data_IF_461398070678
#
_entry.id   IF_461398070678
#
_cell.length_a   1.000
_cell.length_b   1.000
_cell.length_c   1.000
_cell.angle_alpha   90.00
_cell.angle_beta   90.00
_cell.angle_gamma   90.00
#
_symmetry.space_group_name_H-M   'P 1'
#
loop_
_entity.id
_entity.type
_entity.pdbx_description
1 polymer ?
#
# COMPACT_ATOMS: atom_id res chain seq x y z
N UNK A 1 -21.99 17.40 -12.90
CA UNK A 1 -20.69 16.51 -11.87
C UNK A 1 -19.12 17.04 -12.42
N UNK A 2 -18.10 17.17 -11.95
CA UNK A 2 -17.17 17.62 -12.45
C UNK A 2 -16.33 16.78 -12.21
N UNK A 3 -15.59 15.56 -13.00
CA UNK A 3 -14.74 14.77 -12.55
C UNK A 3 -13.10 15.56 -12.59
N UNK A 4 -13.01 14.77 -11.09
CA UNK A 4 -11.41 15.50 -10.66
C UNK A 4 -10.61 14.20 -11.18
N UNK A 5 -9.35 14.11 -11.89
CA UNK A 5 -8.69 13.35 -12.28
C UNK A 5 -6.89 13.80 -12.15
N UNK A 6 -6.09 12.65 -11.89
CA UNK A 6 -4.56 13.24 -11.77
C UNK A 6 -4.15 11.87 -12.46
N UNK A 7 -3.83 11.50 -14.22
CA UNK A 7 -2.83 10.79 -14.57
C UNK A 7 -1.60 11.04 -14.75
N UNK A 8 0.05 9.98 -14.63
CA UNK A 8 0.56 9.62 -15.59
C UNK A 8 0.80 10.26 -16.47
N UNK A 9 1.61 11.35 -17.16
CA UNK A 9 1.75 11.58 -18.61
C UNK A 9 3.14 11.35 -18.82
N UNK A 10 3.25 10.65 -20.01
CA UNK A 10 4.77 9.71 -20.08
C UNK A 10 5.56 11.23 -20.80
N UNK A 11 6.76 10.99 -20.73
CA UNK A 11 7.65 11.86 -21.19
C UNK A 11 7.74 12.09 -22.75
N UNK A 12 7.98 13.28 -22.90
CA UNK A 12 8.13 14.07 -24.41
C UNK A 12 9.27 14.92 -24.16
N UNK A 13 9.77 16.08 -25.85
CA UNK A 13 10.83 16.39 -25.87
C UNK A 13 10.34 17.98 -25.18
N UNK A 14 8.84 18.21 -25.30
CA UNK A 14 8.75 19.59 -24.71
C UNK A 14 8.47 19.59 -23.38
N UNK A 15 7.93 18.60 -22.48
CA UNK A 15 8.06 18.12 -21.06
C UNK A 15 9.14 17.67 -20.74
N UNK A 16 10.05 17.81 -21.52
CA UNK A 16 11.89 17.74 -20.74
C UNK A 16 12.67 18.87 -21.58
N UNK A 17 12.31 19.42 -21.97
CA UNK A 17 12.90 20.85 -22.29
C UNK A 17 12.33 22.06 -20.70
N UNK A 18 10.88 22.11 -20.88
CA UNK A 18 10.13 22.68 -19.86
C UNK A 18 10.27 22.21 -17.97
N UNK A 19 11.37 21.38 -18.16
CA UNK A 19 11.52 20.92 -16.78
C UNK A 19 13.35 20.44 -16.39
N UNK A 20 13.76 21.14 -17.79
CA UNK A 20 15.28 20.79 -17.46
C UNK A 20 16.22 21.91 -16.30
N UNK A 21 15.24 22.87 -16.34
CA UNK A 21 16.36 23.94 -14.97
C UNK A 21 15.86 23.08 -13.78
N UNK A 22 14.69 22.70 -13.56
CA UNK A 22 14.27 21.98 -12.08
C UNK A 22 15.55 21.08 -12.32
N UNK A 23 15.81 19.87 -13.25
CA UNK A 23 16.59 18.80 -13.12
C UNK A 23 18.00 19.32 -13.21
N UNK A 24 18.12 20.02 -13.63
CA UNK A 24 19.70 20.74 -13.62
C UNK A 24 19.87 21.22 -11.56
N UNK A 25 18.84 21.92 -11.00
CA UNK A 25 19.04 22.28 -9.90
C UNK A 25 19.03 20.93 -8.85
N UNK A 26 18.60 19.89 -9.45
CA UNK A 26 18.05 18.92 -8.57
C UNK A 26 19.63 18.12 -8.08
N UNK A 27 20.44 18.08 -9.74
CA UNK A 27 21.68 17.47 -9.59
C UNK A 27 22.48 18.35 -9.00
N UNK A 28 22.73 19.60 -8.85
CA UNK A 28 23.40 20.67 -8.16
C UNK A 28 23.01 20.49 -6.86
N UNK A 29 22.23 20.43 -6.01
CA UNK A 29 22.04 20.09 -4.72
C UNK A 29 22.15 18.42 -4.20
N UNK A 30 22.23 17.85 -5.10
CA UNK A 30 22.40 16.47 -4.25
C UNK A 30 24.49 16.71 -5.01
N UNK A 31 25.06 16.99 -5.78
CA UNK A 31 26.70 16.79 -5.74
C UNK A 31 27.37 18.12 -4.38
N UNK A 32 26.29 19.15 -4.56
CA UNK A 32 26.58 19.47 -3.24
C UNK A 32 25.94 18.57 -1.60
N UNK A 33 25.25 17.99 -1.55
CA UNK A 33 24.89 17.51 -0.22
C UNK A 33 25.46 16.14 -0.22
N UNK A 34 25.16 15.59 -0.94
CA UNK A 34 25.30 14.42 -1.29
C UNK A 34 24.05 13.31 -0.90
N UNK A 35 23.07 13.74 -0.42
CA UNK A 35 21.70 13.87 -0.34
C UNK A 35 20.63 13.56 -1.32
N UNK A 36 20.04 12.27 -1.22
CA UNK A 36 19.05 12.28 -2.35
C UNK A 36 18.29 13.45 -2.56
N UNK A 37 17.86 14.19 -4.01
CA UNK A 37 17.18 15.51 -3.60
C UNK A 37 15.66 15.02 -4.58
N UNK A 38 14.91 16.02 -4.58
CA UNK A 38 13.59 15.58 -4.77
C UNK A 38 12.75 17.22 -4.95
N UNK A 39 13.00 17.38 -6.33
CA UNK A 39 12.07 19.08 -6.62
C UNK A 39 10.82 18.49 -7.32
N UNK A 40 9.93 19.69 -7.22
CA UNK A 40 8.81 19.84 -7.59
C UNK A 40 8.41 21.33 -8.38
N UNK A 41 7.94 20.78 -9.68
CA UNK A 41 7.44 22.10 -10.58
C UNK A 41 6.36 22.02 -11.08
N UNK A 42 5.43 22.93 -11.53
CA UNK A 42 4.14 23.13 -12.33
C UNK A 42 4.19 23.74 -13.11
N UNK A 43 3.74 23.48 -14.39
CA UNK A 43 3.27 24.89 -15.46
C UNK A 43 2.27 23.82 -16.35
N UNK A 44 1.75 24.94 -17.37
CA UNK A 44 0.28 24.60 -18.23
C UNK A 44 1.02 23.80 -19.47
N UNK A 45 0.39 22.96 -19.68
CA UNK A 45 0.71 22.00 -20.85
C UNK A 45 0.06 21.81 -21.79
N UNK A 46 -0.25 22.21 -23.51
CA UNK A 46 -1.15 21.70 -24.22
C UNK A 46 -0.30 20.28 -25.40
N UNK A 47 -0.97 18.85 -24.94
CA UNK A 47 -0.71 18.33 -26.21
C UNK A 47 -1.60 18.43 -27.60
N UNK A 48 -0.75 18.14 -28.33
CA UNK A 48 -1.21 18.75 -29.98
C UNK A 48 -2.61 18.29 -30.62
N UNK A 49 -3.36 16.91 -29.16
CA UNK A 49 -4.69 16.24 -29.17
C UNK A 49 -5.56 16.92 -28.33
N UNK A 50 -4.83 18.05 -27.71
CA UNK A 50 -6.00 18.52 -26.48
C UNK A 50 -6.62 19.98 -26.71
N UNK A 51 -8.05 19.22 -26.46
CA UNK A 51 -8.42 20.85 -27.12
C UNK A 51 -7.93 22.34 -26.04
N UNK A 52 -7.69 21.61 -24.88
CA UNK A 52 -7.50 23.22 -23.61
C UNK A 52 -5.87 22.43 -23.09
N UNK A 53 -5.26 23.60 -22.37
CA UNK A 53 -3.88 22.81 -21.95
C UNK A 53 -4.47 22.77 -20.43
N UNK A 54 -3.54 22.08 -20.06
CA UNK A 54 -3.77 21.55 -18.70
C UNK A 54 -2.57 21.31 -18.01
N UNK A 55 -2.53 21.59 -16.55
CA UNK A 55 -1.78 21.69 -15.60
C UNK A 55 -0.97 20.25 -15.65
N UNK A 56 0.52 20.55 -15.37
CA UNK A 56 1.36 19.57 -14.94
C UNK A 56 2.37 19.85 -13.74
N UNK A 57 2.24 18.68 -13.48
CA UNK A 57 3.21 18.61 -12.07
C UNK A 57 4.44 17.92 -12.33
N UNK A 58 5.36 18.09 -12.51
CA UNK A 58 6.73 17.48 -12.57
C UNK A 58 7.75 17.21 -11.29
N UNK A 59 8.08 16.19 -11.18
CA UNK A 59 8.70 15.76 -10.33
C UNK A 59 10.26 15.24 -10.98
N UNK A 60 11.07 16.06 -10.29
CA UNK A 60 12.62 15.68 -11.17
C UNK A 60 13.27 15.45 -9.58
N UNK A 61 14.05 14.15 -9.59
CA UNK A 61 15.07 13.57 -8.97
C UNK A 61 16.40 13.18 -9.06
N UNK A 62 17.60 13.41 -8.57
CA UNK A 62 18.90 13.25 -8.37
C UNK A 62 19.14 12.77 -7.19
N UNK A 63 20.28 11.61 -7.46
CA UNK A 63 20.44 10.29 -6.08
C UNK A 63 22.10 9.52 -6.92
N UNK A 64 22.55 9.06 -5.77
CA UNK A 64 23.58 8.24 -6.52
C UNK A 64 23.15 7.28 -7.68
N UNK A 65 21.76 7.02 -8.05
CA UNK A 65 21.61 5.97 -8.93
C UNK A 65 21.55 6.43 -10.50
N UNK A 66 21.06 8.09 -10.00
CA UNK A 66 21.05 9.00 -11.13
C UNK A 66 20.37 9.78 -11.22
N UNK A 67 19.54 10.34 -12.44
CA UNK A 67 18.49 11.56 -12.43
C UNK A 67 17.08 10.63 -13.34
N UNK A 68 15.68 11.39 -12.57
CA UNK A 68 14.90 11.01 -13.05
C UNK A 68 14.25 12.01 -12.84
N UNK A 69 13.06 11.73 -13.95
CA UNK A 69 11.80 12.95 -13.92
C UNK A 69 10.60 12.50 -14.27
N UNK A 70 9.43 12.43 -13.38
CA UNK A 70 8.46 12.02 -13.64
C UNK A 70 7.29 13.10 -14.04
N UNK A 71 5.39 13.18 -14.79
CA UNK A 71 5.32 14.03 -15.48
C UNK A 71 3.75 13.59 -14.86
N UNK A 72 3.05 14.32 -14.49
CA UNK A 72 1.53 13.98 -13.75
C UNK A 72 0.62 14.95 -14.42
N UNK A 73 -0.59 14.78 -15.29
CA UNK A 73 -1.41 15.84 -15.92
C UNK A 73 -2.47 15.98 -14.44
N UNK A 74 -3.19 17.04 -14.47
CA UNK A 74 -4.35 16.69 -13.01
C UNK A 74 -4.96 18.39 -13.88
N UNK A 75 -6.53 18.19 -13.26
CA UNK A 75 -7.70 19.62 -13.29
C UNK A 75 -7.93 20.00 -11.34
N UNK A 76 -7.16 19.44 -10.62
CA UNK A 76 -7.72 19.51 -9.04
C UNK A 76 -7.47 20.75 -8.60
N UNK A 77 -8.39 21.35 -8.54
CA UNK A 77 -8.39 22.56 -7.69
C UNK A 77 -7.12 22.88 -6.86
N UNK A 78 -6.23 23.75 -6.73
CA UNK A 78 -4.77 23.87 -5.59
C UNK A 78 -4.20 22.96 -5.87
N UNK A 79 -3.69 22.35 -7.08
CA UNK A 79 -2.65 21.35 -7.47
C UNK A 79 -0.94 22.45 -7.72
N UNK A 80 -1.47 23.56 -8.37
CA UNK A 80 -0.81 24.75 -8.17
C UNK A 80 -0.10 25.11 -7.09
N UNK A 81 -0.81 25.21 -5.66
CA UNK A 81 -0.04 25.44 -4.23
C UNK A 81 0.75 24.25 -4.16
N UNK A 82 -0.15 22.91 -4.29
CA UNK A 82 0.03 21.98 -3.67
C UNK A 82 0.91 20.57 -4.68
N UNK A 83 2.14 21.19 -4.93
CA UNK A 83 2.68 20.53 -5.92
C UNK A 83 3.21 18.86 -5.91
N UNK A 84 3.81 18.77 -4.66
CA UNK A 84 4.35 17.69 -3.88
C UNK A 84 3.26 16.27 -3.84
N UNK A 85 2.18 16.87 -2.58
CA UNK A 85 1.44 16.09 -2.11
C UNK A 85 0.18 15.91 -3.42
N UNK A 86 -0.08 16.41 -4.64
CA UNK A 86 -0.52 16.32 -5.67
C UNK A 86 0.00 15.07 -6.72
N UNK A 87 1.72 14.94 -6.37
CA UNK A 87 2.02 13.89 -6.87
C UNK A 87 2.13 12.87 -5.82
N UNK A 88 2.05 12.87 -4.53
CA UNK A 88 2.09 11.87 -3.79
C UNK A 88 1.00 11.10 -3.87
N UNK A 89 -0.09 12.03 -3.68
CA UNK A 89 -1.25 11.30 -4.06
C UNK A 89 -1.26 10.59 -5.57
N UNK A 90 -0.78 10.73 -6.27
CA UNK A 90 -0.90 10.40 -7.40
C UNK A 90 -0.39 8.94 -7.34
N UNK A 91 1.02 9.12 -6.46
CA UNK A 91 1.93 7.59 -6.51
C UNK A 91 1.15 7.00 -5.53
N UNK A 92 0.28 6.94 -4.86
CA UNK A 92 -0.57 6.08 -3.92
C UNK A 92 -1.42 5.29 -4.92
N UNK A 93 -1.97 5.39 -6.37
CA UNK A 93 -2.23 4.46 -7.30
C UNK A 93 -1.70 3.09 -7.46
N UNK A 94 -0.04 2.81 -7.21
CA UNK A 94 0.81 2.07 -7.00
C UNK A 94 0.12 1.24 -6.26
N UNK A 95 -0.66 1.34 -5.58
CA UNK A 95 -1.24 0.10 -3.95
C UNK A 95 -2.23 -0.61 -5.07
N UNK A 96 -2.72 0.10 -5.82
CA UNK A 96 -3.93 -0.95 -6.53
C UNK A 96 -2.79 -1.75 -7.12
N UNK A 97 -1.61 -1.51 -7.98
CA UNK A 97 -1.07 -2.63 -8.89
C UNK A 97 -0.28 -3.65 -7.64
N UNK A 98 0.10 -3.19 -6.49
CA UNK A 98 0.48 -4.37 -5.09
C UNK A 98 -0.60 -5.03 -5.30
N UNK A 99 -1.94 -4.48 -4.94
CA UNK A 99 -3.33 -5.63 -4.54
C UNK A 99 -3.29 -6.69 -5.96
N UNK A 100 -3.10 -6.11 -6.93
CA UNK A 100 -3.71 -7.12 -7.90
C UNK A 100 -2.01 -8.07 -7.81
N UNK A 101 -0.95 -7.69 -7.88
CA UNK A 101 -0.24 -8.16 -7.66
C UNK A 101 -0.06 -9.38 -6.20
N UNK A 102 -0.69 -9.28 -5.44
CA UNK A 102 -1.52 -10.00 -4.25
C UNK A 102 -2.45 -11.00 -4.76
N UNK A 103 -3.20 -10.57 -4.99
CA UNK A 103 -3.99 -11.67 -5.38
C UNK A 103 -4.22 -12.48 -6.85
N UNK A 104 -3.41 -11.77 -7.52
CA UNK A 104 -2.65 -12.77 -8.67
C UNK A 104 -1.72 -13.89 -7.70
N UNK A 105 -0.48 -13.52 -7.25
CA UNK A 105 0.58 -14.48 -7.02
C UNK A 105 -0.05 -15.02 -5.11
N UNK A 106 -0.56 -14.19 -4.34
CA UNK A 106 -0.47 -14.90 -3.30
C UNK A 106 -1.67 -15.44 -2.79
N UNK A 107 -2.92 -15.24 -4.17
CA UNK A 107 -4.26 -15.94 -3.74
C UNK A 107 -4.38 -17.20 -5.36
N UNK A 108 -3.63 -16.59 -5.92
CA UNK A 108 -3.54 -17.43 -7.27
C UNK A 108 -5.15 -17.35 -8.31
N UNK A 109 -5.45 -16.07 -8.60
CA UNK A 109 -6.78 -15.29 -8.71
C UNK A 109 -6.85 -15.77 -10.39
N UNK A 110 -5.50 -15.77 -10.82
CA UNK A 110 -5.88 -15.99 -12.58
C UNK A 110 -5.71 -17.69 -12.74
N UNK A 111 -5.73 -18.63 -11.78
CA UNK A 111 -6.19 -19.40 -12.05
C UNK A 111 -7.46 -20.08 -12.43
N UNK A 112 -7.68 -20.70 -13.64
CA UNK A 112 -8.82 -21.03 -14.21
C UNK A 112 -9.14 -22.52 -13.56
N UNK A 113 -10.22 -22.53 -13.03
CA UNK A 113 -10.23 -23.98 -12.27
C UNK A 113 -11.52 -25.04 -13.23
N UNK A 114 -12.35 -24.55 -14.53
CA UNK A 114 -13.49 -24.43 -15.35
C UNK A 114 -13.50 -24.15 -16.40
N UNK A 115 -13.74 -24.39 -17.23
CA UNK A 115 -14.16 -24.16 -18.70
C UNK A 115 -15.55 -22.98 -18.93
N UNK A 116 -16.08 -23.48 -17.70
CA UNK A 116 -17.55 -21.99 -18.36
C UNK A 116 -17.07 -21.15 -17.23
N UNK A 117 -17.43 -19.86 -17.99
CA UNK A 117 -17.36 -18.44 -17.72
C UNK A 117 -17.72 -18.15 -16.51
N UNK A 118 -19.11 -18.58 -15.96
CA UNK A 118 -19.68 -18.01 -14.50
C UNK A 118 -18.99 -18.80 -13.25
N UNK A 119 -18.82 -20.48 -13.48
CA UNK A 119 -17.86 -21.01 -11.89
C UNK A 119 -16.10 -20.09 -12.27
N UNK A 120 -15.92 -19.39 -13.23
CA UNK A 120 -15.08 -18.68 -13.16
C UNK A 120 -14.59 -17.27 -12.40
N UNK A 121 -16.24 -16.61 -12.82
CA UNK A 121 -16.63 -15.33 -12.32
C UNK A 121 -17.05 -15.46 -11.13
N UNK A 122 -17.27 -16.61 -10.58
CA UNK A 122 -18.04 -16.77 -9.06
C UNK A 122 -16.56 -17.42 -8.21
N UNK A 123 -15.48 -17.72 -8.78
CA UNK A 123 -14.54 -18.20 -8.05
C UNK A 123 -13.67 -16.74 -7.73
N UNK A 124 -13.66 -15.73 -8.87
CA UNK A 124 -12.87 -14.57 -8.61
C UNK A 124 -13.57 -13.78 -7.27
N UNK A 125 -14.93 -13.75 -7.65
CA UNK A 125 -15.50 -13.21 -6.50
C UNK A 125 -15.37 -13.68 -4.94
N UNK A 126 -14.56 -14.90 -4.89
CA UNK A 126 -14.61 -15.52 -3.51
C UNK A 126 -12.94 -15.37 -3.40
N UNK A 127 -12.08 -15.51 -4.48
CA UNK A 127 -11.01 -14.52 -4.36
C UNK A 127 -10.55 -13.25 -4.00
N UNK A 128 -11.96 -12.42 -3.79
CA UNK A 128 -12.19 -11.19 -4.00
C UNK A 128 -12.11 -10.41 -2.42
N UNK A 129 -12.97 -11.42 -1.95
CA UNK A 129 -13.48 -11.90 -0.65
C UNK A 129 -12.38 -12.20 0.43
N UNK A 130 -11.65 -12.88 -0.19
CA UNK A 130 -10.48 -13.59 0.74
C UNK A 130 -9.29 -12.59 1.00
N UNK A 131 -9.02 -11.86 -0.40
CA UNK A 131 -8.46 -10.75 0.07
C UNK A 131 -9.00 -9.22 0.73
N UNK A 132 -9.89 -9.38 0.51
CA UNK A 132 -10.92 -8.09 1.57
C UNK A 132 -10.44 -8.35 3.19
N UNK A 133 -11.25 -9.82 3.23
CA UNK A 133 -10.22 -10.64 4.60
C UNK A 133 -8.82 -10.25 5.06
N UNK A 134 -7.95 -10.56 4.38
CA UNK A 134 -6.50 -10.38 4.44
C UNK A 134 -6.52 -8.91 4.75
N UNK A 135 -6.84 -7.76 3.56
CA UNK A 135 -6.49 -6.32 3.97
C UNK A 135 -7.18 -6.27 5.29
N UNK A 136 -7.82 -5.98 5.71
CA UNK A 136 -8.76 -5.83 7.04
C UNK A 136 -7.65 -6.39 8.53
N UNK A 137 -7.67 -7.89 8.06
CA UNK A 137 -6.66 -8.72 8.86
C UNK A 137 -5.34 -8.01 9.00
N UNK A 138 -4.97 -7.44 8.04
CA UNK A 138 -3.27 -6.42 7.68
C UNK A 138 -3.65 -5.29 8.79
N UNK A 139 -5.03 -4.78 8.32
CA UNK A 139 -4.96 -3.33 9.19
C UNK A 139 -5.33 -3.50 10.55
N UNK A 140 -5.60 -4.44 10.92
CA UNK A 140 -5.52 -4.77 12.50
C UNK A 140 -4.44 -5.33 12.75
N UNK A 141 -3.76 -6.28 12.44
CA UNK A 141 -2.60 -6.06 13.06
C UNK A 141 -1.61 -4.87 13.00
N UNK A 142 -1.56 -4.37 11.55
CA UNK A 142 -1.36 -2.85 11.49
C UNK A 142 -1.45 -1.64 11.86
N UNK A 143 -2.35 -1.53 13.11
CA UNK A 143 -3.06 -0.66 14.15
C UNK A 143 -1.86 0.06 14.66
N UNK A 144 -1.90 1.53 14.24
CA UNK A 144 -0.80 1.59 15.17
C UNK A 144 -0.70 1.66 16.92
N UNK A 145 0.49 1.76 17.02
CA UNK A 145 0.33 1.99 18.90
C UNK A 145 -0.31 3.32 19.00
N UNK A 146 -1.01 3.31 19.93
CA UNK A 146 -1.08 4.57 20.49
C UNK A 146 -0.36 5.54 20.77
N UNK A 147 -0.45 6.82 19.90
CA UNK A 147 0.60 7.96 19.95
C UNK A 147 0.65 8.30 21.44
N UNK A 148 2.30 8.02 21.87
CA UNK A 148 2.43 8.75 23.18
C UNK A 148 1.92 10.09 23.71
N UNK A 149 1.36 10.21 25.12
CA UNK A 149 0.34 11.39 25.76
C UNK A 149 1.26 12.39 24.96
N UNK A 150 0.82 13.40 24.26
CA UNK A 150 1.84 15.12 24.19
C UNK A 150 2.32 14.52 22.51
N UNK A 151 2.30 13.74 22.07
CA UNK A 151 2.68 13.82 20.24
C UNK A 151 1.18 14.21 19.28
N UNK A 152 1.67 14.48 18.39
CA UNK A 152 0.49 14.94 17.19
C UNK A 152 0.12 13.41 16.88
N UNK A 153 -1.32 13.38 16.71
CA UNK A 153 -1.83 12.28 16.39
C UNK A 153 -1.57 11.33 15.34
N UNK A 154 -1.02 10.39 15.08
CA UNK A 154 -0.28 9.68 13.70
C UNK A 154 -1.41 10.11 12.26
N UNK A 155 -2.51 10.14 12.97
CA UNK A 155 -3.87 10.48 11.41
C UNK A 155 -3.26 12.16 10.95
N UNK A 156 -2.44 13.14 11.90
CA UNK A 156 -2.08 14.44 11.58
C UNK A 156 -0.63 13.98 11.04
N UNK A 157 0.03 13.38 11.19
CA UNK A 157 0.96 13.23 10.89
C UNK A 157 1.24 13.41 9.12
N UNK A 158 1.70 14.10 8.26
CA UNK A 158 1.64 14.34 6.32
C UNK A 158 3.35 14.12 5.66
N UNK A 159 3.12 14.08 5.06
CA UNK A 159 4.80 13.85 4.40
C UNK A 159 5.60 12.75 4.61
N UNK A 160 6.84 13.51 4.63
CA UNK A 160 7.98 12.31 5.46
C UNK A 160 7.95 11.86 6.92
N UNK A 161 7.17 12.63 7.73
CA UNK A 161 7.19 12.05 8.75
C UNK A 161 6.21 10.81 9.49
N UNK A 162 5.03 10.92 8.87
CA UNK A 162 4.12 9.80 8.31
C UNK A 162 4.89 8.26 7.88
N UNK A 163 6.01 9.05 6.81
CA UNK A 163 6.46 7.86 5.95
C UNK A 163 7.81 6.80 6.82
N UNK A 164 8.14 7.98 7.60
CA UNK A 164 9.30 7.51 8.67
C UNK A 164 8.62 6.63 9.09
N UNK A 165 7.35 7.38 10.45
CA UNK A 165 6.63 6.35 11.41
C UNK A 165 6.37 5.30 10.61
N UNK A 166 5.65 5.08 9.37
CA UNK A 166 5.13 3.79 9.36
C UNK A 166 6.30 2.79 8.60
N UNK A 167 7.83 3.52 8.35
CA UNK A 167 8.97 2.45 8.25
C UNK A 167 9.65 2.22 9.32
N UNK A 168 9.72 2.86 9.88
CA UNK A 168 9.98 2.22 11.62
C UNK A 168 9.34 1.15 12.00
N UNK A 169 7.71 1.24 12.17
CA UNK A 169 6.75 0.31 12.75
C UNK A 169 6.96 -0.42 11.83
N UNK A 170 7.16 -0.93 10.10
CA UNK A 170 7.24 -2.37 9.55
C UNK A 170 8.53 -2.57 9.61
N UNK A 171 9.64 -2.01 10.57
CA UNK A 171 10.62 -2.74 10.26
C UNK A 171 10.59 -4.01 11.95
N UNK A 172 9.64 -3.17 12.90
CA UNK A 172 9.43 -3.47 13.92
C UNK A 172 8.56 -4.50 14.22
N UNK A 173 7.28 -5.16 13.18
CA UNK A 173 6.13 -5.69 12.95
C UNK A 173 6.51 -6.83 11.72
N UNK A 174 7.21 -8.26 12.56
CA UNK A 174 7.67 -8.75 11.02
C UNK A 174 6.18 -9.35 9.97
N UNK A 175 4.72 -8.74 10.71
CA UNK A 175 3.99 -9.53 10.07
C UNK A 175 2.83 -7.96 9.52
N UNK A 176 3.82 -6.89 9.87
CA UNK A 176 3.43 -5.51 9.24
C UNK A 176 3.33 -5.46 7.78
N UNK A 177 4.58 -5.67 6.73
CA UNK A 177 4.42 -5.76 5.12
C UNK A 177 4.06 -7.45 4.89
N UNK A 178 3.34 -8.51 5.53
CA UNK A 178 3.44 -9.73 5.18
C UNK A 178 2.33 -9.62 4.10
N UNK A 179 2.95 -10.11 2.90
CA UNK A 179 2.45 -10.85 1.29
C UNK A 179 1.06 -12.14 2.16
N UNK A 180 0.06 -11.94 1.70
CA UNK A 180 -1.10 -13.19 1.67
C UNK A 180 -0.31 -14.44 1.98
N UNK A 181 0.88 -15.05 1.43
CA UNK A 181 1.79 -16.11 0.98
C UNK A 181 2.62 -16.33 2.68
N UNK A 182 3.32 -14.96 3.10
CA UNK A 182 3.49 -15.08 4.54
C UNK A 182 2.08 -14.90 5.88
N UNK A 183 1.56 -14.51 5.39
CA UNK A 183 0.01 -14.68 6.38
C UNK A 183 -0.58 -15.54 6.02
N UNK A 184 -0.28 -16.65 5.16
CA UNK A 184 -1.31 -18.06 5.55
C UNK A 184 -0.03 -19.18 6.16
N UNK A 185 1.19 -18.53 6.36
CA UNK A 185 2.10 -19.51 6.92
C UNK A 185 2.23 -19.29 8.33
N UNK A 186 2.47 -18.00 8.64
CA UNK A 186 2.58 -17.36 9.80
C UNK A 186 1.17 -17.71 10.73
N UNK A 187 0.19 -17.38 10.20
CA UNK A 187 -1.38 -17.33 10.89
C UNK A 187 -2.36 -18.26 10.93
N UNK A 188 -2.09 -19.06 9.38
CA UNK A 188 -3.44 -19.59 8.83
C UNK A 188 -3.23 -21.03 9.11
N UNK A 189 -2.20 -21.59 8.28
CA UNK A 189 -1.66 -23.33 8.40
C UNK A 189 -0.88 -22.92 9.58
N UNK A 190 -1.56 -23.64 10.45
CA UNK A 190 -0.75 -24.01 11.79
C UNK A 190 -1.71 -25.26 12.09
N UNK A 191 -0.76 -25.92 12.76
CA UNK A 191 -1.17 -27.40 13.07
C UNK A 191 -2.31 -27.47 14.06
N UNK A 192 -3.50 -28.06 14.10
CA UNK A 192 -4.76 -27.73 14.59
C UNK A 192 -5.03 -29.42 14.95
N UNK A 193 -5.32 -29.72 16.27
CA UNK A 193 -6.17 -30.98 16.66
C UNK A 193 -7.59 -30.68 16.29
N UNK A 194 -8.51 -31.00 15.94
CA UNK A 194 -10.27 -30.93 15.77
C UNK A 194 -10.75 -32.11 16.30
N UNK A 195 -11.42 -31.62 17.50
CA UNK A 195 -12.41 -32.68 18.38
C UNK A 195 -13.88 -32.44 17.93
N UNK A 196 -14.33 -33.53 17.54
CA UNK A 196 -16.26 -33.03 17.39
C UNK A 196 -16.97 -33.73 17.91
N UNK A 197 -17.90 -32.94 19.18
CA UNK A 197 -18.58 -33.91 19.56
C UNK A 197 -19.89 -33.30 19.15
N UNK A 198 -21.07 -34.14 19.98
CA UNK A 198 -22.66 -33.74 19.01
C UNK A 198 -22.93 -32.26 19.09
N UNK A 199 -22.47 -31.49 20.69
CA UNK A 199 -22.80 -30.46 20.63
C UNK A 199 -21.55 -29.22 20.12
N UNK A 200 -20.62 -29.69 19.98
CA UNK A 200 -19.17 -28.79 19.70
C UNK A 200 -18.47 -29.44 19.28
N UNK A 201 -17.81 -28.34 18.68
CA UNK A 201 -16.51 -28.64 17.75
C UNK A 201 -15.17 -27.98 18.45
N UNK A 202 -14.21 -28.39 19.18
CA UNK A 202 -13.19 -27.74 19.77
C UNK A 202 -11.68 -27.89 18.87
N UNK A 203 -11.08 -26.75 18.39
CA UNK A 203 -10.05 -26.76 17.83
C UNK A 203 -9.00 -26.07 18.40
N UNK A 204 -7.92 -27.23 18.61
CA UNK A 204 -6.92 -26.92 19.97
C UNK A 204 -5.83 -26.71 18.79
N UNK A 205 -5.53 -25.75 18.73
CA UNK A 205 -3.67 -24.72 17.87
C UNK A 205 -2.77 -25.28 19.20
N UNK A 206 -1.49 -26.01 18.19
CA UNK A 206 -0.29 -25.64 18.77
C UNK A 206 0.08 -25.15 20.13
N UNK A 207 0.54 -25.48 21.11
CA UNK A 207 1.40 -24.23 22.10
C UNK A 207 2.46 -23.97 22.08
N UNK A 208 3.63 -24.81 20.93
CA UNK A 208 5.04 -24.43 20.68
C UNK A 208 4.89 -23.39 19.62
N UNK A 209 3.52 -23.53 19.19
CA UNK A 209 3.49 -22.04 18.19
C UNK A 209 4.25 -20.67 17.71
N UNK A 210 4.90 -20.28 16.90
CA UNK A 210 5.86 -19.34 17.52
C UNK A 210 5.16 -17.73 17.64
N UNK A 211 4.22 -17.62 16.73
CA UNK A 211 3.03 -16.71 16.28
C UNK A 211 2.05 -16.87 17.04
N UNK A 212 2.17 -17.17 18.17
CA UNK A 212 0.78 -17.26 19.15
C UNK A 212 0.32 -16.41 19.88
N UNK A 213 1.48 -15.41 20.34
CA UNK A 213 1.06 -14.07 20.90
C UNK A 213 0.15 -13.03 19.80
N UNK A 214 0.77 -13.37 18.66
CA UNK A 214 0.39 -12.69 17.66
C UNK A 214 -1.39 -12.71 17.11
N UNK A 215 -1.36 -14.32 17.18
CA UNK A 215 -2.85 -15.01 17.32
C UNK A 215 -3.95 -14.54 18.01
N UNK A 216 -3.08 -14.75 19.43
CA UNK A 216 -3.80 -13.94 20.19
C UNK A 216 -4.52 -12.86 20.56
N UNK A 217 -3.13 -12.01 20.39
CA UNK A 217 -3.63 -10.46 19.97
C UNK A 217 -4.68 -10.18 18.95
N UNK A 218 -4.42 -10.57 17.49
CA UNK A 218 -5.97 -10.16 16.70
C UNK A 218 -6.75 -10.57 16.98
N UNK A 219 -7.13 -11.74 17.67
CA UNK A 219 -8.42 -12.84 17.92
C UNK A 219 -9.13 -11.37 19.22
N UNK A 220 -8.44 -10.77 19.87
CA UNK A 220 -8.95 -10.15 20.76
C UNK A 220 -9.56 -8.90 20.55
N UNK A 221 -8.58 -8.22 19.08
CA UNK A 221 -9.34 -7.59 18.64
C UNK A 221 -10.47 -7.11 17.60
N UNK A 222 -10.33 -9.22 16.57
CA UNK A 222 -11.31 -9.17 15.63
C UNK A 222 -12.57 -9.36 16.17
N UNK A 223 -12.76 -10.21 17.60
CA UNK A 223 -13.83 -10.73 18.45
C UNK A 223 -14.11 -9.67 19.03
N UNK A 224 -15.57 -9.41 18.41
CA UNK A 224 -16.56 -8.75 19.29
C UNK A 224 -16.72 -9.59 20.95
N UNK A 225 -16.75 -10.67 20.63
CA UNK A 225 -16.75 -12.10 21.49
C UNK A 225 -15.42 -12.80 21.68
N UNK A 226 -14.42 -12.91 22.43
CA UNK A 226 -13.50 -13.04 22.74
C UNK A 226 -13.92 -15.08 22.55
N UNK A 227 -13.59 -15.42 21.42
CA UNK A 227 -13.26 -16.98 21.28
C UNK A 227 -12.54 -17.30 22.32
N UNK A 228 -12.59 -18.24 23.05
CA UNK A 228 -11.72 -19.04 23.83
C UNK A 228 -10.82 -20.15 23.09
N UNK A 229 -9.45 -19.41 22.95
CA UNK A 229 -8.88 -20.52 22.17
C UNK A 229 -8.26 -21.52 23.58
N UNK A 230 -8.45 -22.35 23.21
CA UNK A 230 -7.61 -23.47 23.90
C UNK A 230 -5.74 -23.47 23.46
N UNK A 231 -5.07 -23.51 23.74
CA UNK A 231 -3.82 -23.94 23.18
C UNK A 231 -3.52 -25.60 23.99
N UNK A 232 -2.93 -26.37 23.42
CA UNK A 232 -1.99 -27.40 24.01
C UNK A 232 -0.92 -27.55 23.94
N UNK A 233 -0.53 -27.85 25.14
CA UNK A 233 0.47 -28.13 25.38
C UNK A 233 1.33 -29.28 25.25
N UNK A 234 1.95 -29.93 24.46
CA UNK A 234 2.39 -31.66 24.16
C UNK A 234 3.68 -31.49 24.73
#
# INVERSE_FOLDING_TARGET
MEITYTFGLSTNPVLQRGSEELLAEAVRLWEETREPQRLFAGFWYRAGSWPVSRFVVVKAEANAQGTNRRFVVTNRAGASRFLEATYDEYVMRGESENRNKEWKCGLGMDRLSDHRFVANYFRLYLHAAALNLLVRLRREIAAPPPAPEGEVPVEALTGEARKHYQNARRREDPLGRGQPATWQLLLIKVAASVIVSCRRIVVRLSGSWPNREYFEHISQHVSRRPAVAHFWSG
#
